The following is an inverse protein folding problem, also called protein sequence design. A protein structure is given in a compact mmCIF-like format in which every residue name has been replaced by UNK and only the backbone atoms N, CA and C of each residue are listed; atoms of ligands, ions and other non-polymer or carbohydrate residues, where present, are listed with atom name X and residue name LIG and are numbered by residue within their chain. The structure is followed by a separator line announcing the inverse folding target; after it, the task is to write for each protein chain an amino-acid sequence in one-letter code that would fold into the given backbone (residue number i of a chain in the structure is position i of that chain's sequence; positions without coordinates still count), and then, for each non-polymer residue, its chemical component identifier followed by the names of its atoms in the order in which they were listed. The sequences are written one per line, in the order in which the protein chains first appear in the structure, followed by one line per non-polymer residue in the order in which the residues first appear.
data_IF_764201257592
#
_entry.id   IF_764201257592
#
_cell.length_a   1.000
_cell.length_b   1.000
_cell.length_c   1.000
_cell.angle_alpha   90.00
_cell.angle_beta   90.00
_cell.angle_gamma   90.00
#
_symmetry.space_group_name_H-M   'P 1'
#
loop_
_entity.id
_entity.type
_entity.pdbx_description
1 polymer ?
#
# COMPACT_ATOMS: atom_id res chain seq x y z
N UNK A 1 -2.34 -14.56 22.07
CA UNK A 1 -1.02 -14.58 21.78
C UNK A 1 -1.61 -16.02 20.77
N UNK A 2 -0.43 -15.92 19.89
CA UNK A 2 -0.57 -17.28 18.63
C UNK A 2 0.86 -17.12 17.74
N UNK A 3 1.08 -18.31 17.45
CA UNK A 3 2.71 -18.35 16.51
C UNK A 3 2.48 -17.68 15.26
N UNK A 4 3.44 -17.33 14.20
CA UNK A 4 3.59 -17.00 13.03
C UNK A 4 4.81 -16.92 12.44
N UNK A 5 5.03 -18.06 11.55
CA UNK A 5 6.32 -18.01 10.85
C UNK A 5 7.38 -18.27 12.04
N UNK A 6 7.43 -18.91 12.94
CA UNK A 6 8.23 -19.05 14.01
C UNK A 6 8.32 -17.58 14.87
N UNK A 7 7.37 -16.73 14.78
CA UNK A 7 7.01 -16.15 15.73
C UNK A 7 6.36 -15.45 16.55
N UNK A 8 6.57 -15.00 17.90
CA UNK A 8 5.27 -14.94 19.01
C UNK A 8 4.26 -13.90 18.46
N UNK A 9 3.10 -13.86 18.50
CA UNK A 9 2.47 -12.71 18.33
C UNK A 9 1.21 -12.22 19.74
N UNK A 10 1.20 -11.25 19.94
CA UNK A 10 0.32 -10.92 20.95
C UNK A 10 -0.17 -9.61 20.21
N UNK A 11 -1.38 -9.68 20.33
CA UNK A 11 -2.82 -8.81 19.44
C UNK A 11 -3.48 -8.50 20.86
N UNK A 12 -3.10 -7.34 21.45
CA UNK A 12 -4.07 -6.85 22.27
C UNK A 12 -5.12 -6.08 21.29
N UNK A 13 -6.39 -6.10 22.30
CA UNK A 13 -7.68 -5.61 21.65
C UNK A 13 -7.72 -4.26 22.14
N UNK A 14 -8.18 -2.99 20.86
CA UNK A 14 -8.16 -1.78 21.94
C UNK A 14 -9.43 -1.20 21.31
N UNK A 15 -9.86 -0.05 21.76
CA UNK A 15 -11.26 0.96 20.86
C UNK A 15 -10.65 1.81 20.04
N UNK A 16 -11.07 1.44 18.81
CA UNK A 16 -10.91 2.63 17.84
C UNK A 16 -12.12 2.90 17.05
N UNK A 17 -12.77 3.66 16.78
CA UNK A 17 -13.62 4.75 16.38
C UNK A 17 -13.74 4.77 15.05
N UNK A 18 -14.72 4.02 13.79
CA UNK A 18 -14.08 4.73 12.36
C UNK A 18 -14.56 6.17 12.37
N UNK A 19 -13.87 6.73 10.99
CA UNK A 19 -13.72 8.12 11.11
C UNK A 19 -13.42 8.84 11.43
N UNK A 20 -12.72 8.31 12.99
CA UNK A 20 -11.84 9.35 14.32
C UNK A 20 -12.38 10.45 14.81
N UNK A 21 -14.10 10.40 14.75
CA UNK A 21 -14.65 11.02 15.77
C UNK A 21 -13.95 11.60 17.29
N UNK A 22 -13.80 10.40 17.55
CA UNK A 22 -13.20 11.10 19.25
C UNK A 22 -11.09 10.22 19.25
N UNK A 23 -10.87 10.78 18.91
CA UNK A 23 -9.62 11.00 18.76
C UNK A 23 -8.82 10.62 20.18
N UNK A 24 -9.28 11.44 20.98
CA UNK A 24 -8.71 11.28 22.29
C UNK A 24 -9.59 10.44 23.22
N UNK A 25 -10.02 9.48 22.91
CA UNK A 25 -10.62 7.83 23.21
C UNK A 25 -9.85 7.01 22.73
N UNK A 26 -9.31 7.01 21.47
CA UNK A 26 -8.60 6.07 20.47
C UNK A 26 -7.16 5.64 21.31
N UNK A 27 -6.67 7.51 21.36
CA UNK A 27 -5.26 7.71 21.98
C UNK A 27 -5.28 6.65 23.48
N UNK A 28 -6.40 7.14 24.10
CA UNK A 28 -6.32 6.92 25.05
C UNK A 28 -6.45 5.45 25.77
N UNK A 29 -7.30 4.77 24.83
CA UNK A 29 -7.62 3.18 24.70
C UNK A 29 -6.05 2.47 24.18
N UNK A 30 -5.50 2.83 23.19
CA UNK A 30 -4.46 2.01 22.16
C UNK A 30 -2.77 2.26 23.86
N UNK A 31 -3.06 3.35 24.60
CA UNK A 31 -1.78 3.93 25.27
C UNK A 31 -2.23 3.02 26.58
N UNK A 32 -3.26 3.06 27.00
CA UNK A 32 -3.93 1.64 28.06
C UNK A 32 -3.04 0.23 28.01
N UNK A 33 -3.05 -0.16 26.51
CA UNK A 33 -2.13 -1.37 25.95
C UNK A 33 -0.88 -1.55 26.49
N UNK A 34 0.09 -0.66 26.71
CA UNK A 34 1.22 -0.55 27.32
C UNK A 34 1.48 -2.16 28.26
N UNK A 35 0.54 -1.99 29.81
CA UNK A 35 0.67 -2.47 30.75
C UNK A 35 0.78 -3.97 30.42
N UNK A 36 -0.68 -4.25 29.26
CA UNK A 36 -0.59 -5.36 28.27
C UNK A 36 0.32 -6.20 27.54
N UNK A 37 1.23 -5.25 27.02
CA UNK A 37 2.70 -5.49 26.78
C UNK A 37 3.53 -5.62 27.29
N UNK A 38 3.62 -4.77 28.47
CA UNK A 38 4.42 -5.06 29.51
C UNK A 38 4.71 -6.75 30.32
N UNK A 39 3.38 -7.03 30.31
CA UNK A 39 3.41 -8.03 31.24
C UNK A 39 3.11 -9.16 29.98
N UNK A 40 2.97 -8.89 29.02
CA UNK A 40 3.78 -10.12 27.32
C UNK A 40 4.95 -10.39 27.68
N UNK A 41 5.64 -9.41 27.42
CA UNK A 41 7.31 -9.27 27.24
C UNK A 41 7.80 -9.70 28.64
N UNK A 42 7.28 -9.50 29.50
CA UNK A 42 8.21 -9.83 31.25
C UNK A 42 8.81 -9.16 31.14
N UNK A 43 10.25 -9.32 31.40
CA UNK A 43 11.55 -9.08 31.75
C UNK A 43 12.20 -8.44 30.14
N UNK A 44 11.87 -9.59 28.95
CA UNK A 44 12.37 -9.14 28.36
C UNK A 44 12.24 -7.30 27.29
N UNK A 45 13.08 -7.14 26.93
CA UNK A 45 12.65 -5.41 26.10
C UNK A 45 13.41 -5.35 24.72
N UNK A 46 12.68 -4.85 23.75
CA UNK A 46 13.51 -4.51 22.51
C UNK A 46 15.11 -3.38 22.55
N UNK A 47 15.54 -3.73 21.89
CA UNK A 47 16.39 -2.45 21.71
C UNK A 47 15.90 -1.40 20.86
N UNK A 48 14.86 -1.80 19.69
CA UNK A 48 14.21 -0.32 18.97
C UNK A 48 13.15 -1.07 18.89
N UNK A 49 12.49 -0.44 18.44
CA UNK A 49 10.43 -0.18 18.17
C UNK A 49 10.63 -0.17 16.51
N UNK A 50 9.72 -0.77 15.81
CA UNK A 50 9.31 -0.34 15.06
C UNK A 50 7.98 -0.73 14.53
N UNK A 51 7.32 0.35 14.33
CA UNK A 51 5.97 0.91 13.55
C UNK A 51 5.57 0.89 12.86
N UNK A 52 4.89 -0.16 12.27
CA UNK A 52 4.00 0.45 10.83
C UNK A 52 2.84 0.98 10.95
N UNK A 53 2.75 1.81 10.16
CA UNK A 53 1.17 2.64 10.53
C UNK A 53 1.43 3.50 11.55
N UNK A 54 1.48 5.04 11.64
CA UNK A 54 0.99 5.93 12.75
C UNK A 54 -0.02 6.28 13.65
N UNK A 55 -1.40 6.15 12.69
CA UNK A 55 -2.15 6.29 13.88
C UNK A 55 -2.98 5.11 13.95
N UNK A 56 -3.62 5.01 15.03
CA UNK A 56 -2.93 5.50 15.99
C UNK A 56 -1.89 4.91 16.69
N UNK A 57 -1.24 3.62 16.45
CA UNK A 57 -0.54 2.61 17.46
C UNK A 57 0.66 3.29 17.20
N UNK A 58 1.19 4.37 16.39
CA UNK A 58 2.65 5.01 16.91
C UNK A 58 2.45 6.08 18.25
N UNK A 59 1.20 6.35 18.90
CA UNK A 59 0.83 6.60 19.96
C UNK A 59 1.69 5.63 21.06
N UNK A 60 1.70 4.53 20.74
CA UNK A 60 1.75 3.11 21.78
C UNK A 60 3.11 3.21 21.64
N UNK A 61 3.84 3.48 20.39
CA UNK A 61 5.20 3.44 20.13
C UNK A 61 5.92 4.30 21.31
N UNK A 62 5.25 6.12 20.56
CA UNK A 62 5.98 6.67 21.30
C UNK A 62 6.17 6.42 22.89
N UNK A 63 5.33 6.19 23.65
CA UNK A 63 5.16 5.89 24.98
C UNK A 63 5.73 4.61 25.35
N UNK A 64 6.25 3.78 24.66
CA UNK A 64 7.24 2.33 24.95
C UNK A 64 8.82 3.04 24.79
N UNK A 65 9.03 3.76 23.72
CA UNK A 65 10.08 4.07 23.43
C UNK A 65 10.54 5.24 25.02
N UNK A 66 9.93 5.87 25.18
CA UNK A 66 9.98 6.82 26.40
C UNK A 66 10.52 6.23 27.51
N UNK A 67 9.47 5.04 27.78
CA UNK A 67 9.27 4.52 29.09
C UNK A 67 10.49 3.39 29.31
N UNK A 68 11.27 2.74 28.40
CA UNK A 68 12.34 1.82 27.93
C UNK A 68 13.66 2.56 27.51
N UNK A 69 13.65 3.92 26.88
CA UNK A 69 14.80 4.53 26.67
C UNK A 69 15.19 3.86 25.59
N UNK A 70 14.32 3.98 24.53
CA UNK A 70 15.03 2.77 23.08
C UNK A 70 14.53 3.79 21.59
N UNK A 71 14.92 3.84 21.00
CA UNK A 71 14.84 4.62 20.04
C UNK A 71 13.47 3.79 18.98
N UNK A 72 12.63 4.64 18.24
CA UNK A 72 11.59 4.11 17.19
C UNK A 72 11.53 4.33 15.94
N UNK A 73 11.25 4.01 15.10
CA UNK A 73 11.34 4.01 13.64
C UNK A 73 9.51 3.86 13.09
N UNK A 74 9.05 4.97 12.61
CA UNK A 74 7.89 5.13 11.73
C UNK A 74 8.12 4.85 10.62
N UNK A 75 7.21 3.56 10.13
CA UNK A 75 6.99 3.00 8.60
C UNK A 75 5.47 3.35 8.24
N UNK A 76 5.53 4.40 7.18
CA UNK A 76 3.85 4.44 6.50
C UNK A 76 4.16 4.58 5.09
N UNK A 77 2.73 3.94 5.33
CA UNK A 77 2.43 3.23 3.83
C UNK A 77 1.18 4.03 3.14
N UNK A 78 1.08 5.28 3.42
CA UNK A 78 0.43 5.68 2.29
C UNK A 78 -0.89 6.97 3.17
N UNK A 79 -1.59 5.68 3.69
CA UNK A 79 -2.97 6.91 4.59
C UNK A 79 -2.66 7.80 5.19
N UNK A 80 -1.55 7.69 6.10
CA UNK A 80 -0.81 8.64 7.51
C UNK A 80 -0.19 9.67 6.90
N UNK A 81 -0.17 9.99 5.89
CA UNK A 81 0.17 11.06 4.71
C UNK A 81 -0.64 11.89 4.04
N UNK A 82 -1.18 10.81 2.74
CA UNK A 82 -1.97 11.58 2.10
C UNK A 82 -3.58 11.74 2.46
N UNK A 83 -3.75 10.98 3.52
CA UNK A 83 -5.21 11.57 4.18
C UNK A 83 -4.90 12.08 5.39
N UNK A 84 -4.45 11.32 6.62
CA UNK A 84 -3.98 11.59 8.10
C UNK A 84 -3.42 12.81 8.42
N UNK A 85 -2.73 13.57 7.44
CA UNK A 85 -1.78 14.69 7.99
C UNK A 85 -2.97 15.64 7.48
N UNK A 86 -3.84 15.71 6.59
CA UNK A 86 -4.77 16.73 6.04
C UNK A 86 -5.63 16.70 7.09
N UNK A 87 -5.55 15.61 8.00
CA UNK A 87 -7.47 15.04 8.97
C UNK A 87 -7.48 16.08 10.07
N UNK A 88 -7.94 16.92 10.54
CA UNK A 88 -8.54 18.15 11.47
C UNK A 88 -7.94 17.44 12.55
N UNK A 89 -8.39 16.10 12.78
CA UNK A 89 -8.36 16.08 14.31
C UNK A 89 -7.29 15.59 14.64
N UNK A 90 -6.88 14.45 13.52
CA UNK A 90 -5.78 13.10 14.01
C UNK A 90 -4.56 14.07 13.10
N UNK A 91 -4.59 14.95 12.39
CA UNK A 91 -3.21 15.41 11.77
C UNK A 91 -1.98 16.07 12.39
N UNK A 92 -2.65 16.62 13.46
CA UNK A 92 -1.46 16.90 14.59
C UNK A 92 -0.78 16.21 15.32
N UNK A 93 -1.69 14.93 15.50
CA UNK A 93 -1.09 14.01 16.35
C UNK A 93 -0.03 12.76 15.58
N UNK A 94 -0.16 12.43 13.97
CA UNK A 94 0.69 12.41 12.98
C UNK A 94 1.58 12.82 12.66
N UNK A 95 1.41 13.83 12.72
CA UNK A 95 2.96 14.97 12.55
C UNK A 95 3.95 15.27 14.02
N UNK A 96 3.10 15.24 14.91
CA UNK A 96 4.14 15.09 16.47
C UNK A 96 4.85 13.47 16.38
N UNK A 97 3.90 12.88 16.02
CA UNK A 97 4.51 11.02 15.99
C UNK A 97 5.69 11.10 14.82
N UNK A 98 5.54 11.55 13.51
CA UNK A 98 6.78 11.39 12.46
C UNK A 98 7.92 12.25 13.06
N UNK A 99 7.80 13.37 13.84
CA UNK A 99 8.72 14.48 14.12
C UNK A 99 9.45 14.12 15.07
N UNK A 100 8.80 13.24 16.12
CA UNK A 100 9.43 12.14 17.47
C UNK A 100 10.36 11.24 17.02
N UNK A 101 9.96 10.47 15.86
CA UNK A 101 10.07 9.83 15.70
C UNK A 101 12.19 9.29 14.97
N UNK A 102 12.73 8.49 15.87
CA UNK A 102 14.31 8.94 16.09
C UNK A 102 14.66 8.52 14.13
N UNK A 103 13.70 7.90 13.40
CA UNK A 103 13.89 8.02 11.94
C UNK A 103 12.44 7.38 11.38
N UNK A 104 12.01 8.10 10.29
CA UNK A 104 11.01 7.75 9.26
C UNK A 104 10.96 6.74 8.38
N UNK A 105 10.36 5.73 7.89
CA UNK A 105 10.60 4.96 6.42
C UNK A 105 9.25 5.20 6.19
N UNK A 106 9.42 5.70 4.42
CA UNK A 106 8.44 6.00 3.47
C UNK A 106 8.95 4.84 2.20
N UNK A 107 7.37 4.40 1.92
CA UNK A 107 7.36 3.15 0.89
C UNK A 107 7.54 3.77 -0.72
N UNK A 108 7.50 4.96 -0.66
CA UNK A 108 7.74 5.61 -2.07
C UNK A 108 8.62 6.75 -1.89
N UNK A 109 9.39 7.47 -2.69
CA UNK A 109 9.86 8.92 -2.84
C UNK A 109 8.81 9.73 -3.16
N UNK A 110 7.83 9.72 -3.85
CA UNK A 110 6.31 10.57 -3.82
C UNK A 110 5.94 11.00 -2.53
N UNK A 111 5.40 9.70 -1.47
CA UNK A 111 5.35 9.86 -0.03
C UNK A 111 6.46 10.35 0.93
N UNK A 112 7.06 10.20 0.57
CA UNK A 112 8.39 11.24 1.31
C UNK A 112 8.34 12.97 0.73
N UNK A 113 8.02 13.29 -0.80
CA UNK A 113 7.57 14.45 -1.01
C UNK A 113 6.61 15.04 -0.64
N UNK A 114 5.44 13.85 -0.52
CA UNK A 114 3.74 14.91 -0.19
C UNK A 114 4.23 15.12 1.01
N UNK A 115 5.21 14.19 2.17
CA UNK A 115 5.04 14.85 3.37
C UNK A 115 5.93 16.06 3.80
N UNK A 116 7.06 16.10 2.93
CA UNK A 116 7.56 16.99 3.00
C UNK A 116 7.35 18.66 2.62
N UNK A 117 6.15 18.31 1.33
CA UNK A 117 5.39 19.72 0.86
C UNK A 117 4.24 20.35 2.01
N UNK A 118 3.90 19.36 2.91
CA UNK A 118 3.01 19.30 4.14
C UNK A 118 3.85 19.36 5.81
N UNK A 119 5.07 20.35 5.35
CA UNK A 119 5.92 20.28 6.37
C UNK A 119 6.24 19.47 7.65
N UNK A 120 6.43 18.43 7.10
CA UNK A 120 7.04 17.32 8.24
C UNK A 120 8.33 17.26 7.99
N UNK A 121 9.03 17.25 9.24
CA UNK A 121 10.44 17.41 9.09
C UNK A 121 10.55 16.36 10.00
N UNK A 122 10.98 14.97 9.63
CA UNK A 122 11.76 13.92 10.74
C UNK A 122 12.76 14.14 11.16
N UNK A 123 13.62 13.47 12.14
CA UNK A 123 15.02 13.76 12.46
C UNK A 123 15.68 12.98 11.20
N UNK A 124 15.34 11.59 10.74
CA UNK A 124 16.05 11.33 10.03
C UNK A 124 14.91 10.44 9.36
N UNK A 125 15.08 10.52 7.41
CA UNK A 125 14.16 10.03 6.54
C UNK A 125 14.93 8.98 6.07
N UNK A 126 14.06 7.83 5.51
CA UNK A 126 14.63 6.98 4.43
C UNK A 126 13.25 6.56 3.64
N UNK A 127 13.51 6.03 2.49
CA UNK A 127 12.74 5.92 1.12
C UNK A 127 13.35 4.11 1.39
N UNK A 128 12.06 3.55 1.29
CA UNK A 128 12.16 2.08 1.31
C UNK A 128 11.41 1.31 0.65
N UNK A 129 11.53 0.99 -0.44
CA UNK A 129 9.87 0.39 -1.06
C UNK A 129 9.43 -0.70 -0.59
N UNK A 130 8.32 -0.98 -0.53
CA UNK A 130 7.33 -2.05 -0.05
C UNK A 130 8.15 -3.90 -1.54
N UNK A 131 8.60 -4.40 -0.83
CA UNK A 131 8.81 -5.62 -1.25
C UNK A 131 7.74 -6.36 -1.96
N UNK A 132 7.59 -7.54 -2.23
CA UNK A 132 6.89 -8.26 -2.84
C UNK A 132 7.53 -9.63 -3.00
N UNK A 133 6.93 -10.53 -1.83
CA UNK A 133 7.48 -11.82 -1.62
C UNK A 133 6.94 -13.02 -2.50
N UNK A 134 7.00 -13.51 -3.82
CA UNK A 134 6.91 -13.93 -4.96
C UNK A 134 7.17 -15.00 -4.23
N UNK A 135 6.74 -16.82 -4.07
CA UNK A 135 8.01 -18.06 -4.15
C UNK A 135 7.75 -18.28 -5.76
N UNK A 136 9.56 -18.73 -5.99
CA UNK A 136 9.78 -18.86 -7.68
C UNK A 136 8.71 -19.82 -8.18
N UNK A 137 7.96 -20.34 -7.60
CA UNK A 137 7.51 -21.43 -8.59
C UNK A 137 6.13 -20.27 -9.06
N UNK A 138 5.81 -18.97 -9.31
CA UNK A 138 4.72 -17.99 -9.61
C UNK A 138 5.83 -17.51 -10.86
N UNK A 139 7.01 -17.15 -10.54
CA UNK A 139 7.79 -16.36 -11.33
C UNK A 139 7.85 -16.63 -12.76
N UNK A 140 7.12 -15.62 -13.59
CA UNK A 140 7.60 -16.09 -15.02
C UNK A 140 8.43 -14.98 -16.02
N UNK A 141 8.47 -15.69 -17.19
CA UNK A 141 9.55 -14.82 -17.60
C UNK A 141 8.17 -13.88 -18.71
N UNK A 142 8.57 -12.62 -18.67
CA UNK A 142 7.81 -11.52 -19.11
C UNK A 142 7.04 -12.07 -20.34
N UNK A 143 5.51 -12.05 -21.00
CA UNK A 143 5.06 -12.73 -21.62
C UNK A 143 5.63 -11.70 -22.87
N UNK A 144 6.14 -12.76 -24.03
CA UNK A 144 6.47 -12.24 -25.15
C UNK A 144 4.76 -11.26 -26.09
N UNK A 145 5.08 -9.97 -26.13
CA UNK A 145 4.41 -9.01 -27.16
C UNK A 145 4.25 -9.64 -28.21
N UNK A 146 5.22 -10.39 -28.74
CA UNK A 146 4.92 -10.96 -30.04
C UNK A 146 4.19 -11.72 -30.41
N UNK A 147 3.02 -11.87 -31.08
CA UNK A 147 2.33 -13.46 -31.64
C UNK A 147 0.44 -13.26 -30.61
N UNK A 148 0.25 -12.33 -29.30
CA UNK A 148 -0.80 -12.74 -29.09
C UNK A 148 -2.29 -12.21 -29.65
N UNK A 149 -1.76 -10.71 -30.60
CA UNK A 149 -2.32 -10.01 -30.86
C UNK A 149 -2.51 -10.18 -32.39
N UNK A 150 -2.91 -11.87 -32.62
CA UNK A 150 -3.47 -12.17 -33.98
C UNK A 150 -4.78 -11.95 -33.13
N UNK A 151 -5.69 -12.42 -32.05
CA UNK A 151 -6.52 -12.18 -31.06
C UNK A 151 -7.13 -11.15 -31.39
N UNK A 152 -8.51 -10.78 -32.02
CA UNK A 152 -9.29 -9.65 -31.50
C UNK A 152 -9.72 -9.67 -29.99
N UNK A 153 -9.06 -10.20 -29.05
CA UNK A 153 -9.22 -10.25 -27.96
C UNK A 153 -8.70 -10.07 -26.71
N UNK A 154 -7.96 -9.26 -25.68
CA UNK A 154 -7.33 -9.01 -24.82
C UNK A 154 -8.48 -9.52 -22.84
N UNK A 155 -7.95 -10.13 -22.38
CA UNK A 155 -7.68 -10.26 -21.17
C UNK A 155 -7.39 -9.87 -20.03
N UNK A 156 -8.25 -8.39 -19.83
CA UNK A 156 -7.45 -7.27 -18.79
C UNK A 156 -7.77 -7.49 -17.13
N UNK A 157 -6.95 -7.86 -16.34
CA UNK A 157 -7.09 -7.96 -15.13
C UNK A 157 -6.93 -6.46 -14.18
N UNK A 158 -8.19 -6.15 -13.45
CA UNK A 158 -8.36 -5.26 -12.70
C UNK A 158 -7.87 -5.25 -11.44
N UNK A 159 -6.41 -4.87 -10.48
CA UNK A 159 -6.10 -5.71 -9.66
C UNK A 159 -6.92 -5.31 -8.28
N UNK A 160 -8.08 -5.07 -8.29
CA UNK A 160 -8.65 -4.24 -7.20
C UNK A 160 -10.31 -4.90 -6.94
N UNK A 161 -10.50 -4.65 -5.61
CA UNK A 161 -12.28 -4.64 -5.17
C UNK A 161 -12.71 -3.27 -6.02
N UNK A 162 -13.36 -3.05 -7.39
CA UNK A 162 -14.33 -2.79 -7.68
C UNK A 162 -15.15 -1.40 -6.78
N UNK A 163 -15.53 -2.25 -5.69
CA UNK A 163 -16.16 -0.99 -5.29
C UNK A 163 -15.33 0.27 -3.77
N UNK A 164 -13.42 0.21 -4.58
CA UNK A 164 -13.32 0.74 -3.94
C UNK A 164 -12.57 2.07 -4.52
N UNK A 165 -13.23 3.52 -4.14
CA UNK A 165 -13.47 4.72 -5.22
C UNK A 165 -11.98 4.81 -5.28
N UNK A 166 -10.92 5.05 -4.45
CA UNK A 166 -9.42 5.37 -4.68
C UNK A 166 -8.93 4.45 -6.34
N UNK A 167 -9.31 3.47 -6.42
CA UNK A 167 -9.09 2.20 -7.40
C UNK A 167 -9.37 2.84 -8.59
N UNK A 168 -10.52 3.59 -9.03
CA UNK A 168 -10.96 4.76 -10.19
C UNK A 168 -11.54 3.20 -11.10
N UNK A 169 -12.53 2.24 -10.67
CA UNK A 169 -12.96 1.24 -11.31
C UNK A 169 -13.89 1.86 -12.78
N UNK A 170 -14.23 2.97 -12.47
CA UNK A 170 -14.81 3.49 -13.68
C UNK A 170 -14.26 4.02 -15.15
N UNK A 171 -12.96 4.39 -14.53
CA UNK A 171 -11.68 4.72 -15.47
C UNK A 171 -11.66 3.13 -16.50
N UNK A 172 -11.22 2.19 -15.75
CA UNK A 172 -11.03 1.05 -16.26
C UNK A 172 -11.66 0.24 -17.16
N UNK A 173 -13.57 0.47 -16.84
CA UNK A 173 -14.44 -0.17 -17.61
C UNK A 173 -14.69 0.74 -18.93
N UNK A 174 -14.52 2.15 -19.03
CA UNK A 174 -14.54 3.07 -19.77
C UNK A 174 -13.29 2.70 -21.03
N UNK A 175 -11.84 2.29 -20.19
CA UNK A 175 -10.77 1.58 -20.84
C UNK A 175 -11.49 0.74 -21.88
N UNK A 176 -12.37 -0.53 -21.23
CA UNK A 176 -12.83 -1.81 -22.14
C UNK A 176 -13.46 -1.07 -23.02
N UNK A 177 -14.71 -0.83 -22.52
CA UNK A 177 -15.24 0.35 -23.75
C UNK A 177 -14.75 1.06 -24.89
N UNK A 178 -13.59 2.02 -24.89
CA UNK A 178 -13.29 2.05 -25.78
C UNK A 178 -12.31 1.40 -26.57
N UNK A 179 -11.59 0.40 -26.18
CA UNK A 179 -11.05 -1.36 -27.00
C UNK A 179 -12.28 -1.96 -27.47
N UNK A 180 -13.28 -2.15 -27.02
CA UNK A 180 -14.13 -2.80 -27.41
C UNK A 180 -14.95 -2.07 -28.96
N UNK A 181 -14.58 -0.37 -28.82
CA UNK A 181 -15.33 0.23 -30.03
C UNK A 181 -14.21 0.08 -30.73
N UNK A 182 -12.83 0.40 -30.72
CA UNK A 182 -11.20 -0.26 -31.60
C UNK A 182 -11.74 -1.75 -32.30
N UNK A 183 -12.80 -2.63 -32.09
CA UNK A 183 -12.95 -4.12 -32.23
C UNK A 183 -12.41 -5.11 -31.90
N UNK A 184 -12.11 -4.69 -30.55
CA UNK A 184 -11.41 -6.02 -29.61
C UNK A 184 -12.77 -6.53 -28.61
N UNK A 185 -12.67 -8.16 -28.34
CA UNK A 185 -12.84 -8.38 -27.51
C UNK A 185 -12.45 -8.71 -25.96
N UNK A 186 -12.87 -7.68 -25.20
CA UNK A 186 -12.55 -7.75 -24.18
C UNK A 186 -13.02 -8.48 -22.59
N UNK A 187 -12.32 -9.27 -22.01
CA UNK A 187 -12.22 -9.68 -20.64
C UNK A 187 -11.95 -9.02 -19.44
N UNK A 188 -12.53 -8.41 -19.02
CA UNK A 188 -11.91 -7.85 -17.54
C UNK A 188 -12.39 -8.55 -16.38
N UNK A 189 -11.06 -9.08 -15.35
CA UNK A 189 -11.35 -9.93 -14.46
C UNK A 189 -11.05 -9.02 -12.72
N UNK A 190 -11.74 -8.36 -12.13
CA UNK A 190 -11.47 -8.01 -10.49
C UNK A 190 -11.62 -8.93 -9.84
N UNK A 191 -10.46 -7.96 -8.66
CA UNK A 191 -10.17 -9.21 -7.84
C UNK A 191 -10.52 -8.45 -6.43
N UNK A 192 -11.30 -9.25 -5.76
CA UNK A 192 -11.90 -9.08 -4.18
C UNK A 192 -11.63 -9.93 -3.12
N UNK A 193 -10.56 -9.80 -2.16
CA UNK A 193 -10.63 -10.69 -1.02
C UNK A 193 -10.30 -12.24 -1.43
N UNK A 194 -9.00 -12.23 -2.52
CA UNK A 194 -8.45 -13.29 -2.60
C UNK A 194 -7.94 -13.91 -2.21
N UNK A 195 -7.63 -15.16 -1.72
CA UNK A 195 -6.19 -15.49 -1.77
C UNK A 195 -5.19 -15.30 -2.51
N UNK A 196 -3.76 -15.26 -2.14
CA UNK A 196 -2.58 -14.89 -2.70
C UNK A 196 -2.72 -15.56 -3.98
N UNK A 197 -2.33 -17.26 -3.95
CA UNK A 197 -2.66 -17.55 -5.08
C UNK A 197 -3.26 -17.56 -6.18
N UNK A 198 -4.39 -17.43 -5.75
CA UNK A 198 -5.08 -17.00 -6.96
C UNK A 198 -5.15 -15.88 -7.71
N UNK A 199 -4.71 -14.73 -6.50
CA UNK A 199 -4.32 -13.47 -7.35
C UNK A 199 -3.23 -13.67 -7.94
N UNK A 200 -2.22 -14.17 -8.15
CA UNK A 200 -1.16 -14.86 -9.07
C UNK A 200 -1.69 -15.49 -10.30
N UNK A 201 -2.30 -16.49 -9.81
CA UNK A 201 -2.78 -17.44 -11.24
C UNK A 201 -3.73 -16.26 -12.33
N UNK A 202 -4.16 -15.32 -11.77
CA UNK A 202 -5.04 -14.86 -12.44
C UNK A 202 -3.94 -13.53 -13.23
N UNK A 203 -3.11 -12.99 -12.68
CA UNK A 203 -2.10 -12.37 -12.88
C UNK A 203 -1.39 -13.50 -14.37
N UNK A 204 -0.69 -14.39 -14.14
CA UNK A 204 -0.38 -15.41 -14.80
C UNK A 204 -1.27 -15.51 -16.10
N UNK A 205 -2.60 -15.21 -16.15
CA UNK A 205 -3.43 -15.69 -17.53
C UNK A 205 -3.79 -14.57 -17.70
N UNK A 206 -3.74 -13.58 -17.70
CA UNK A 206 -4.42 -12.09 -17.74
C UNK A 206 -2.94 -11.66 -19.26
N UNK A 207 -3.79 -10.78 -19.89
CA UNK A 207 -2.69 -10.51 -21.09
C UNK A 207 -2.12 -8.91 -20.84
N UNK A 208 -2.77 -8.28 -19.89
CA UNK A 208 -2.54 -7.20 -19.09
C UNK A 208 -2.95 -6.84 -17.65
N UNK A 209 -2.11 -6.66 -16.87
CA UNK A 209 -2.68 -5.79 -15.55
C UNK A 209 -2.67 -4.10 -15.46
N UNK A 210 -3.74 -3.87 -15.95
CA UNK A 210 -4.41 -2.26 -15.54
C UNK A 210 -4.53 -1.93 -13.99
N UNK A 211 -4.21 -1.09 -13.80
CA UNK A 211 -4.05 0.01 -12.46
C UNK A 211 -4.41 1.50 -13.10
N UNK A 212 -5.63 1.97 -12.64
CA UNK A 212 -6.37 3.36 -13.14
C UNK A 212 -6.55 4.14 -11.37
N UNK A 213 -6.32 3.59 -10.72
CA UNK A 213 -5.79 4.51 -8.94
C UNK A 213 -6.01 5.50 -9.22
N UNK A 214 -6.41 6.44 -8.45
CA UNK A 214 -6.26 8.23 -8.37
C UNK A 214 -5.15 8.19 -7.22
N UNK A 215 -4.79 7.20 -6.67
CA UNK A 215 -3.73 7.32 -5.34
C UNK A 215 -3.24 5.99 -5.45
N UNK A 216 -1.65 6.09 -4.82
CA UNK A 216 -1.15 4.44 -5.05
C UNK A 216 0.36 5.28 -3.95
N UNK A 217 0.69 4.53 -2.91
CA UNK A 217 1.76 4.75 -2.41
C UNK A 217 3.06 3.88 -2.98
N UNK A 218 2.70 2.84 -3.31
CA UNK A 218 4.08 2.03 -3.95
C UNK A 218 2.74 0.37 -4.38
N UNK A 219 2.00 0.62 -5.41
CA UNK A 219 1.15 -0.55 -5.69
C UNK A 219 2.03 -1.90 -5.93
N UNK A 220 1.94 -3.01 -4.70
CA UNK A 220 2.53 -4.18 -4.55
C UNK A 220 1.70 -4.85 -5.95
N UNK A 221 0.88 -4.79 -6.33
CA UNK A 221 0.29 -5.75 -7.63
C UNK A 221 0.52 -5.67 -9.00
N UNK A 222 1.13 -4.38 -9.11
CA UNK A 222 2.27 -3.72 -10.35
C UNK A 222 3.37 -4.71 -10.33
N UNK A 223 4.10 -4.64 -9.25
CA UNK A 223 5.38 -5.64 -9.16
C UNK A 223 4.80 -6.73 -9.41
N UNK A 224 3.58 -7.19 -8.31
CA UNK A 224 3.62 -8.65 -8.22
C UNK A 224 3.20 -9.46 -10.17
N UNK A 225 2.37 -8.46 -10.91
CA UNK A 225 2.00 -8.77 -11.86
C UNK A 225 3.67 -8.93 -12.91
N UNK A 226 4.72 -8.27 -12.52
CA UNK A 226 5.64 -8.15 -13.27
C UNK A 226 6.20 -9.93 -13.43
N UNK A 227 6.18 -9.87 -12.11
CA UNK A 227 6.94 -11.44 -11.46
C UNK A 227 5.99 -12.50 -12.09
N UNK A 228 4.99 -12.48 -12.18
CA UNK A 228 3.96 -13.08 -12.90
C UNK A 228 4.44 -12.97 -14.68
N UNK A 229 4.86 -11.91 -14.87
CA UNK A 229 5.42 -11.82 -16.47
C UNK A 229 4.11 -11.10 -17.29
N UNK A 230 3.76 -10.85 -16.30
CA UNK A 230 2.61 -9.70 -16.98
C UNK A 230 2.25 -8.18 -17.64
N UNK A 231 2.36 -8.15 -17.86
CA UNK A 231 2.64 -6.30 -18.47
C UNK A 231 1.50 -5.68 -17.66
N UNK A 232 2.20 -4.11 -17.06
CA UNK A 232 1.16 -3.23 -16.31
C UNK A 232 1.17 -2.03 -17.33
N UNK A 233 -0.27 -1.65 -17.49
CA UNK A 233 -0.83 0.37 -17.16
C UNK A 233 -1.20 0.74 -16.79
N UNK A 234 -0.57 1.98 -16.24
CA UNK A 234 -0.93 2.25 -15.04
C UNK A 234 -1.24 3.52 -15.48
N UNK A 235 -1.84 4.14 -14.50
CA UNK A 235 -2.30 5.80 -14.46
C UNK A 235 -0.56 6.19 -13.57
N UNK A 236 -0.50 7.38 -13.42
CA UNK A 236 0.85 7.67 -13.11
C UNK A 236 1.01 7.80 -11.33
N UNK A 237 1.03 6.79 -10.51
CA UNK A 237 0.92 6.83 -8.88
C UNK A 237 1.61 6.10 -8.40
N UNK A 238 1.67 6.35 -7.12
CA UNK A 238 3.21 5.56 -6.22
C UNK A 238 4.46 5.58 -7.09
N UNK A 239 5.01 4.89 -7.00
CA UNK A 239 6.51 5.00 -7.83
C UNK A 239 6.06 4.18 -8.36
N UNK A 240 5.32 3.62 -9.50
CA UNK A 240 5.40 2.84 -10.81
C UNK A 240 5.94 3.72 -12.10
N UNK A 241 6.37 4.62 -12.18
CA UNK A 241 7.30 5.55 -13.01
C UNK A 241 8.91 5.45 -12.63
N UNK A 242 9.36 4.61 -11.53
CA UNK A 242 10.75 4.44 -10.99
C UNK A 242 11.25 2.97 -11.78
N UNK A 243 9.82 2.35 -12.38
CA UNK A 243 10.13 0.81 -12.59
C UNK A 243 9.41 0.64 -14.06
N UNK A 244 8.35 1.30 -14.17
CA UNK A 244 7.69 0.74 -15.40
C UNK A 244 7.86 1.67 -16.53
N UNK A 245 8.14 1.33 -17.94
CA UNK A 245 8.77 2.06 -19.18
C UNK A 245 7.37 3.42 -19.18
N UNK A 246 7.76 4.71 -19.44
CA UNK A 246 7.21 5.41 -19.72
C UNK A 246 5.99 5.93 -20.59
N UNK A 247 6.06 4.74 -21.70
CA UNK A 247 4.60 4.09 -22.65
C UNK A 247 3.76 3.56 -21.66
N UNK A 248 3.81 2.77 -20.59
CA UNK A 248 3.03 1.88 -19.62
C UNK A 248 2.91 2.94 -18.52
N UNK A 249 2.86 4.32 -18.59
CA UNK A 249 2.58 5.07 -17.58
C UNK A 249 1.64 6.29 -17.83
N UNK A 250 0.52 6.43 -17.47
CA UNK A 250 -0.05 7.29 -17.95
C UNK A 250 -0.37 8.39 -17.52
N UNK A 251 -0.02 9.60 -17.26
CA UNK A 251 0.12 10.88 -16.65
C UNK A 251 -1.43 11.42 -16.79
N UNK A 252 -2.16 11.92 -17.66
CA UNK A 252 -3.25 12.15 -17.92
C UNK A 252 -4.22 10.97 -18.45
N UNK A 253 -4.79 10.82 -17.00
CA UNK A 253 -5.67 9.18 -16.68
C UNK A 253 -7.28 9.32 -17.59
N UNK A 254 -7.06 9.32 -18.67
CA UNK A 254 -8.23 9.06 -19.71
C UNK A 254 -8.69 7.71 -20.48
N UNK A 255 -9.67 7.53 -20.89
CA UNK A 255 -9.84 5.91 -21.15
C UNK A 255 -9.29 6.09 -22.69
N UNK A 256 -9.09 7.11 -23.36
CA UNK A 256 -8.51 6.85 -24.53
C UNK A 256 -6.60 6.63 -24.58
N UNK A 257 -6.53 6.87 -23.53
CA UNK A 257 -4.83 7.12 -23.34
C UNK A 257 -4.59 5.79 -22.64
N UNK A 258 -5.03 4.78 -22.38
CA UNK A 258 -5.28 4.09 -21.19
C UNK A 258 -5.47 2.89 -22.10
N UNK A 259 -6.03 3.38 -23.47
CA UNK A 259 -6.59 2.25 -24.45
C UNK A 259 -5.72 1.72 -25.83
#
# INVERSE_FOLDING_TARGET
KFEHNGFEIFSPRFIALSDHPYPSLTSRSIRHRKKAIESWLGTWRPDHIICHTLWPVGELAQVLSKRWDVPWTGVVHGHDVDVGLDHSTIGKRIRSMMESADSMVFVSQGLKQSAEQRNVSPKASFVIPCHSEMDSEWARPMKPWKGRWRREAIDILFPSDPRRPEKNNLLALQTGEILEHRGWIVGMTTLKQQPRSIVWDRMIVADITLITSHRESGPLVARESILCGTPVVSTNVGDVGSYLPDSLVINEATPEQLA
#
